data_IF_060407648678
#
_entry.id   IF_060407648678
#
_cell.length_a   1.000
_cell.length_b   1.000
_cell.length_c   1.000
_cell.angle_alpha   90.00
_cell.angle_beta   90.00
_cell.angle_gamma   90.00
#
_symmetry.space_group_name_H-M   'P 1'
#
loop_
_entity.id
_entity.type
_entity.pdbx_description
1 polymer ?
#
# COMPACT_ATOMS: atom_id res chain seq x y z
N UNK A 1 -65.56 38.34 12.57
CA UNK A 1 -64.11 38.27 13.24
C UNK A 1 -63.32 37.12 12.33
N UNK A 2 -62.76 37.23 11.48
CA UNK A 2 -62.18 36.03 10.58
C UNK A 2 -61.52 35.09 10.94
N UNK A 3 -61.56 33.67 10.68
CA UNK A 3 -61.09 32.16 11.33
C UNK A 3 -59.59 32.49 10.00
N UNK A 4 -58.85 32.61 10.05
CA UNK A 4 -57.33 32.11 9.45
C UNK A 4 -57.50 31.12 9.05
N UNK A 5 -57.92 30.61 7.87
CA UNK A 5 -57.30 29.30 7.10
C UNK A 5 -56.04 30.30 6.43
N UNK A 6 -55.07 29.42 6.60
CA UNK A 6 -53.61 29.98 5.30
C UNK A 6 -52.95 28.73 5.30
N UNK A 7 -53.55 28.06 4.43
CA UNK A 7 -52.94 26.79 3.43
C UNK A 7 -51.42 26.63 3.61
N UNK A 8 -51.21 25.10 3.64
CA UNK A 8 -50.22 24.41 3.30
C UNK A 8 -49.31 25.36 2.27
N UNK A 9 -48.24 25.56 1.96
CA UNK A 9 -47.37 25.90 1.09
C UNK A 9 -46.81 24.75 0.25
N UNK A 10 -46.05 24.89 -0.81
CA UNK A 10 -45.47 23.76 -1.45
C UNK A 10 -44.24 22.88 -1.50
N UNK A 11 -44.54 21.75 -1.74
CA UNK A 11 -43.33 20.61 -1.70
C UNK A 11 -42.24 21.15 -2.31
N UNK A 12 -40.92 21.39 -1.80
CA UNK A 12 -39.43 22.07 -2.70
C UNK A 12 -38.98 20.45 -2.88
N UNK A 13 -39.18 20.25 -3.95
CA UNK A 13 -38.65 19.18 -4.43
C UNK A 13 -37.40 18.60 -4.17
N UNK A 14 -37.32 17.78 -3.18
CA UNK A 14 -36.03 17.37 -3.02
C UNK A 14 -34.93 16.07 -3.85
N UNK A 15 -34.64 17.09 -4.82
CA UNK A 15 -33.34 16.48 -5.79
C UNK A 15 -33.59 15.49 -6.39
N UNK A 16 -33.29 14.88 -8.02
CA UNK A 16 -32.55 13.76 -8.73
C UNK A 16 -31.95 12.96 -7.77
N UNK A 17 -32.54 12.49 -7.08
CA UNK A 17 -32.00 11.77 -5.87
C UNK A 17 -31.72 10.33 -6.18
N UNK A 18 -31.03 9.92 -7.29
CA UNK A 18 -30.34 8.22 -7.19
C UNK A 18 -30.22 7.30 -5.75
N UNK A 19 -30.34 8.11 -4.81
CA UNK A 19 -29.90 7.95 -3.38
C UNK A 19 -31.49 7.35 -2.72
N UNK A 20 -32.00 8.00 -2.80
CA UNK A 20 -34.01 7.78 -2.52
C UNK A 20 -33.83 6.10 -2.74
N UNK A 21 -34.15 5.52 -4.07
CA UNK A 21 -34.35 4.33 -4.54
C UNK A 21 -33.07 3.51 -4.06
N UNK A 22 -31.62 3.62 -3.57
CA UNK A 22 -31.39 2.73 -2.83
C UNK A 22 -31.55 2.84 -1.68
N UNK A 23 -32.01 4.35 -0.79
CA UNK A 23 -32.36 4.30 0.53
C UNK A 23 -33.92 3.47 1.00
N UNK A 24 -34.01 3.25 0.39
CA UNK A 24 -35.92 2.90 0.27
C UNK A 24 -35.27 0.93 0.29
N UNK A 25 -34.64 0.65 -1.10
CA UNK A 25 -34.31 -0.36 -1.20
C UNK A 25 -33.60 -0.87 -0.28
N UNK A 26 -32.55 -0.54 0.69
CA UNK A 26 -32.17 -1.16 2.00
C UNK A 26 -32.87 -1.10 3.19
N UNK A 27 -33.76 0.00 3.06
CA UNK A 27 -34.92 -0.10 4.19
C UNK A 27 -35.50 -1.29 4.18
N UNK A 28 -36.74 -1.18 3.01
CA UNK A 28 -38.28 -1.99 3.16
C UNK A 28 -37.50 -2.80 1.92
N UNK A 29 -36.56 -3.07 1.73
CA UNK A 29 -36.53 -4.64 0.52
C UNK A 29 -37.63 -4.39 -0.49
N UNK A 30 -37.86 -3.70 -0.72
CA UNK A 30 -39.50 -3.63 -2.03
C UNK A 30 -38.56 -3.32 -3.88
N UNK A 31 -38.40 -4.26 -3.83
CA UNK A 31 -37.96 -4.61 -5.27
C UNK A 31 -38.43 -3.91 -6.26
N UNK A 32 -37.96 -3.79 -7.54
CA UNK A 32 -39.14 -2.78 -8.59
C UNK A 32 -39.82 -3.85 -9.43
N UNK A 33 -40.97 -4.03 -9.82
CA UNK A 33 -41.76 -5.40 -10.13
C UNK A 33 -40.91 -5.63 -11.41
N UNK A 34 -40.27 -5.32 -12.45
CA UNK A 34 -39.19 -5.55 -13.45
C UNK A 34 -37.87 -6.57 -12.56
N UNK A 35 -37.98 -7.54 -13.47
CA UNK A 35 -36.31 -8.62 -12.94
C UNK A 35 -35.44 -8.04 -13.29
N UNK A 36 -35.13 -7.02 -14.43
CA UNK A 36 -33.85 -6.51 -14.76
C UNK A 36 -33.49 -5.43 -13.99
N UNK A 37 -34.73 -4.30 -13.48
CA UNK A 37 -34.38 -3.20 -13.04
C UNK A 37 -34.15 -3.43 -11.14
N UNK A 38 -34.92 -4.60 -10.63
CA UNK A 38 -34.75 -5.46 -9.81
C UNK A 38 -32.71 -6.14 -9.36
N UNK A 39 -32.57 -6.37 -10.49
CA UNK A 39 -31.60 -7.30 -10.14
C UNK A 39 -30.40 -6.04 -10.64
N UNK A 40 -30.59 -4.77 -11.14
CA UNK A 40 -29.49 -3.97 -11.20
C UNK A 40 -29.51 -3.14 -9.98
N UNK A 41 -30.92 -2.91 -9.56
CA UNK A 41 -31.00 -2.35 -8.41
C UNK A 41 -30.25 -2.30 -6.91
N UNK A 42 -30.18 -4.15 -6.81
CA UNK A 42 -29.47 -5.11 -5.42
C UNK A 42 -27.96 -5.08 -6.16
N UNK A 43 -27.69 -5.16 -7.26
CA UNK A 43 -26.69 -5.10 -7.63
C UNK A 43 -25.57 -3.78 -7.17
N UNK A 44 -26.06 -2.70 -7.75
CA UNK A 44 -25.67 -1.05 -6.71
C UNK A 44 -26.32 -0.81 -5.65
N UNK A 45 -27.04 -1.73 -4.20
CA UNK A 45 -27.25 -1.59 -3.45
C UNK A 45 -26.18 -2.61 -2.94
N UNK A 46 -25.63 -3.25 -3.04
CA UNK A 46 -24.98 -4.48 -2.92
C UNK A 46 -23.60 -3.32 -2.30
N UNK A 47 -23.02 -2.59 -2.99
CA UNK A 47 -21.62 -1.57 -2.85
C UNK A 47 -21.93 -0.80 -1.85
N UNK A 48 -23.03 -0.42 -1.19
CA UNK A 48 -23.38 0.76 -0.01
C UNK A 48 -24.41 -0.18 1.21
N UNK A 49 -23.46 0.61 2.37
CA UNK A 49 -24.54 0.44 3.52
C UNK A 49 -25.21 1.39 4.16
N UNK A 50 -25.97 1.67 5.04
CA UNK A 50 -27.06 2.21 5.94
C UNK A 50 -26.58 2.54 6.91
N UNK A 51 -25.89 3.71 7.80
CA UNK A 51 -26.18 3.82 9.21
C UNK A 51 -26.51 4.76 9.29
N UNK A 52 -27.48 5.04 10.77
CA UNK A 52 -28.40 5.96 10.89
C UNK A 52 -29.26 6.55 9.56
N UNK A 53 -29.54 6.22 9.08
CA UNK A 53 -30.03 6.91 7.29
C UNK A 53 -29.13 7.35 6.35
N UNK A 54 -27.69 7.44 6.49
CA UNK A 54 -26.82 8.30 5.75
C UNK A 54 -25.91 7.13 5.15
N UNK A 55 -26.33 7.12 3.52
CA UNK A 55 -25.48 6.20 2.47
C UNK A 55 -24.56 6.13 2.57
N UNK A 56 -23.38 4.95 3.05
CA UNK A 56 -21.88 5.13 2.99
C UNK A 56 -21.58 3.69 1.92
N UNK A 57 -20.22 4.27 1.07
CA UNK A 57 -19.86 3.21 0.38
C UNK A 57 -19.42 2.11 1.24
N UNK A 58 -19.74 1.31 0.69
CA UNK A 58 -19.42 -0.29 1.45
C UNK A 58 -17.53 -0.23 1.11
N UNK A 59 -16.95 -0.06 2.48
CA UNK A 59 -15.23 -0.70 2.20
C UNK A 59 -14.60 -1.91 1.46
N UNK A 60 -13.68 -1.84 0.89
CA UNK A 60 -12.84 -2.74 0.19
C UNK A 60 -12.37 -4.34 1.40
N UNK A 61 -12.40 -3.35 2.85
CA UNK A 61 -11.99 -4.15 3.81
C UNK A 61 -13.21 -5.53 4.16
N UNK A 62 -14.52 -5.22 3.79
CA UNK A 62 -15.31 -6.49 4.70
C UNK A 62 -15.62 -7.61 3.43
N UNK A 63 -14.63 -7.56 2.20
CA UNK A 63 -14.94 -8.73 1.28
C UNK A 63 -13.69 -9.51 2.06
N UNK A 64 -13.35 -10.19 2.40
CA UNK A 64 -12.26 -11.02 3.01
C UNK A 64 -11.40 -11.17 1.75
N UNK A 65 -10.02 -10.68 1.57
CA UNK A 65 -9.41 -10.52 0.74
C UNK A 65 -8.15 -11.99 0.95
N UNK A 66 -7.30 -12.78 0.36
CA UNK A 66 -6.46 -13.60 0.32
C UNK A 66 -5.25 -13.39 1.59
N UNK A 67 -5.48 -12.43 2.13
CA UNK A 67 -4.31 -12.10 3.30
C UNK A 67 -4.95 -12.01 4.32
N UNK A 68 -6.39 -11.24 4.57
CA UNK A 68 -6.96 -11.50 5.49
C UNK A 68 -8.41 -12.70 6.02
N UNK A 69 -9.10 -12.98 4.83
CA UNK A 69 -9.86 -14.15 4.92
C UNK A 69 -9.85 -15.70 4.96
N UNK A 70 -8.38 -15.89 4.64
CA UNK A 70 -7.80 -16.90 4.51
C UNK A 70 -6.74 -17.10 5.72
N UNK A 71 -6.59 -16.05 6.54
CA UNK A 71 -5.28 -16.16 7.32
C UNK A 71 -5.84 -16.65 9.17
N UNK A 72 -5.96 -17.90 9.25
CA UNK A 72 -5.90 -18.69 10.48
C UNK A 72 -4.95 -17.96 11.54
N UNK A 73 -5.68 -18.04 12.99
CA UNK A 73 -4.43 -17.34 13.89
C UNK A 73 -3.29 -18.76 14.00
N UNK A 74 -3.84 -20.12 13.52
CA UNK A 74 -3.05 -20.56 13.93
C UNK A 74 -1.86 -21.16 12.52
N UNK A 75 -2.16 -21.30 11.69
CA UNK A 75 -1.52 -21.12 10.37
C UNK A 75 -0.37 -19.86 10.80
N UNK A 76 -0.67 -18.66 11.20
CA UNK A 76 0.27 -17.52 11.41
C UNK A 76 1.40 -17.70 12.45
N UNK A 77 0.78 -18.33 13.42
CA UNK A 77 1.90 -18.94 14.85
C UNK A 77 2.54 -20.12 14.51
N UNK A 78 2.23 -20.89 13.58
CA UNK A 78 3.00 -22.18 12.81
C UNK A 78 4.07 -21.44 11.92
N UNK A 79 3.70 -20.75 10.87
CA UNK A 79 4.76 -19.93 10.24
C UNK A 79 5.64 -19.19 10.85
N UNK A 80 5.33 -18.35 12.05
CA UNK A 80 6.13 -17.84 12.86
C UNK A 80 6.82 -18.35 13.60
N UNK A 81 6.85 -19.29 14.08
CA UNK A 81 7.14 -20.23 14.39
C UNK A 81 8.73 -20.68 13.64
N UNK A 82 8.27 -21.13 12.50
CA UNK A 82 9.06 -21.66 11.45
C UNK A 82 10.25 -20.17 11.08
N UNK A 83 9.62 -18.92 10.74
CA UNK A 83 10.29 -18.15 10.62
C UNK A 83 11.02 -17.73 11.64
N UNK A 84 11.14 -17.85 13.04
CA UNK A 84 11.96 -17.15 14.22
C UNK A 84 13.21 -18.71 14.29
N UNK A 85 13.17 -20.02 13.92
CA UNK A 85 13.81 -21.16 14.10
C UNK A 85 14.58 -20.51 12.84
N UNK A 86 14.18 -20.21 11.71
CA UNK A 86 15.90 -20.36 10.42
C UNK A 86 16.15 -18.80 10.52
N UNK A 87 16.02 -18.12 11.27
CA UNK A 87 16.24 -16.84 11.15
C UNK A 87 17.79 -16.82 11.50
N UNK A 88 18.66 -17.39 11.89
CA UNK A 88 19.84 -16.99 12.05
C UNK A 88 20.58 -17.87 10.54
N UNK A 89 20.09 -19.34 10.21
CA UNK A 89 20.54 -19.78 9.32
C UNK A 89 20.72 -18.64 7.88
N UNK A 90 19.56 -18.28 8.17
CA UNK A 90 19.43 -17.02 6.63
C UNK A 90 20.16 -16.01 7.16
N UNK A 91 20.45 -15.60 8.37
CA UNK A 91 21.22 -14.48 8.30
C UNK A 91 22.76 -14.59 8.09
N UNK A 92 23.52 -16.45 8.73
CA UNK A 92 24.56 -16.66 8.29
C UNK A 92 24.57 -16.73 6.85
N UNK A 93 24.03 -17.29 6.25
CA UNK A 93 23.72 -17.22 4.21
C UNK A 93 24.29 -15.98 4.25
N UNK A 94 23.41 -15.10 4.31
CA UNK A 94 23.95 -13.19 3.70
C UNK A 94 24.63 -12.92 4.13
N UNK A 95 25.42 -13.37 5.70
CA UNK A 95 26.58 -12.85 6.03
C UNK A 95 27.92 -13.73 5.25
N UNK A 96 27.73 -14.75 4.57
CA UNK A 96 28.73 -15.73 3.99
C UNK A 96 28.90 -14.91 2.76
N UNK A 97 27.36 -14.82 1.62
CA UNK A 97 27.43 -14.34 0.66
C UNK A 97 28.14 -12.58 0.51
N UNK A 98 27.89 -11.71 1.55
CA UNK A 98 28.04 -10.52 1.66
C UNK A 98 29.53 -10.77 1.56
N UNK A 99 30.36 -11.07 2.62
CA UNK A 99 31.95 -11.29 2.77
C UNK A 99 32.94 -11.99 1.70
N UNK A 100 31.86 -12.82 0.89
CA UNK A 100 32.16 -13.40 -0.59
C UNK A 100 32.33 -12.16 -1.69
N UNK A 101 31.26 -11.13 -1.17
CA UNK A 101 31.38 -10.62 -2.42
C UNK A 101 32.32 -9.06 -1.66
N UNK A 102 32.38 -8.60 -1.17
CA UNK A 102 33.52 -7.97 0.05
C UNK A 102 35.10 -8.66 -0.72
N UNK A 103 35.64 -9.76 -0.74
CA UNK A 103 36.64 -10.44 -0.91
C UNK A 103 36.38 -10.43 -2.24
N UNK A 104 36.11 -10.49 -3.13
CA UNK A 104 35.69 -10.50 -5.13
C UNK A 104 35.85 -9.00 -5.25
N UNK A 105 35.19 -8.20 -4.67
CA UNK A 105 35.53 -6.59 -5.02
C UNK A 105 36.94 -6.31 -4.27
N UNK A 106 37.50 -6.41 -3.24
CA UNK A 106 38.78 -6.47 -2.68
C UNK A 106 40.06 -7.22 -3.80
N UNK A 107 39.70 -8.26 -4.05
CA UNK A 107 40.98 -8.81 -4.90
C UNK A 107 40.61 -7.93 -6.43
N UNK A 108 39.51 -8.10 -6.83
CA UNK A 108 39.30 -6.58 -8.30
C UNK A 108 39.96 -5.95 -8.10
N UNK A 109 39.69 -5.11 -7.16
CA UNK A 109 40.65 -3.90 -6.54
C UNK A 109 42.42 -3.55 -6.72
N UNK A 110 42.61 -4.90 -5.68
CA UNK A 110 43.62 -4.91 -4.77
C UNK A 110 44.48 -5.60 -6.21
N UNK A 111 43.95 -6.57 -7.24
CA UNK A 111 45.08 -7.23 -8.62
C UNK A 111 46.32 -6.24 -9.04
N UNK A 112 46.11 -5.57 -9.06
CA UNK A 112 46.94 -4.37 -9.96
C UNK A 112 48.05 -3.47 -8.97
N UNK A 113 47.61 -3.44 -7.31
CA UNK A 113 48.02 -2.55 -6.36
C UNK A 113 49.72 -2.82 -6.21
N UNK A 114 50.53 -2.36 -6.45
CA UNK A 114 52.07 -2.61 -6.56
C UNK A 114 52.79 -2.24 -4.64
N UNK A 115 52.87 -2.73 -3.59
CA UNK A 115 53.32 -2.45 -2.60
C UNK A 115 54.53 -1.32 -2.95
N UNK A 116 54.96 -0.47 -2.71
CA UNK A 116 55.81 0.44 -2.71
C UNK A 116 56.82 0.36 -1.28
N UNK A 117 57.83 -0.21 -1.30
CA UNK A 117 58.89 -0.09 -0.45
C UNK A 117 59.17 1.10 -0.42
N UNK A 118 59.53 2.49 0.31
CA UNK A 118 60.19 3.54 -0.11
C UNK A 118 61.32 3.46 1.36
N UNK A 119 62.02 3.73 0.77
CA UNK A 119 63.56 3.88 1.63
C UNK A 119 63.58 5.35 1.63
N UNK A 120 64.63 5.31 2.89
CA UNK A 120 65.35 6.88 3.29
C UNK A 120 65.97 7.32 2.22
N UNK A 121 65.42 8.39 1.64
CA UNK A 121 65.88 8.96 -0.02
C UNK A 121 64.98 9.01 -0.91
N UNK A 122 63.90 8.46 -0.78
CA UNK A 122 63.27 8.13 -1.94
C UNK A 122 62.54 9.77 -1.86
N UNK A 123 63.08 11.10 -1.41
CA UNK A 123 61.85 12.40 -1.18
C UNK A 123 62.13 12.96 -2.27
N UNK A 124 62.83 13.43 -2.72
CA UNK A 124 63.31 14.26 -3.54
C UNK A 124 62.13 14.28 -5.02
N UNK A 125 60.64 14.91 -4.73
CA UNK A 125 59.97 15.24 -5.77
C UNK A 125 59.95 16.94 -6.37
N UNK A 126 60.97 17.09 -7.11
CA UNK A 126 61.17 18.20 -7.61
C UNK A 126 60.20 18.14 -8.98
N UNK A 127 58.74 18.51 -8.89
CA UNK A 127 57.83 19.06 -10.00
C UNK A 127 58.34 20.39 -10.67
N UNK A 128 58.62 19.85 -11.51
CA UNK A 128 59.30 21.25 -12.83
C UNK A 128 58.49 22.69 -12.87
N UNK A 129 59.83 23.70 -12.68
CA UNK A 129 60.08 25.13 -13.48
C UNK A 129 59.98 25.13 -15.22
N UNK A 130 58.63 25.77 -15.59
CA UNK A 130 58.94 26.18 -16.76
C UNK A 130 60.02 27.31 -16.55
N UNK A 131 61.26 27.29 -17.65
CA UNK A 131 62.03 28.69 -18.04
C UNK A 131 61.32 29.08 -19.12
N UNK A 132 60.92 30.41 -18.87
CA UNK A 132 60.81 31.21 -20.54
C UNK A 132 62.30 32.06 -20.45
N UNK A 133 62.79 32.08 -21.81
CA UNK A 133 63.31 32.46 -22.35
C UNK A 133 63.35 34.02 -22.22
N UNK A 134 63.61 35.13 -22.34
CA UNK A 134 64.12 36.85 -22.75
C UNK A 134 64.88 37.13 -23.50
#
# INVERSE_FOLDING_TARGET
MNVCEVQAGPTGKEDDNWTTPLKEYLLDKTAPTGKVAAQALALKASKYCLISNVLFKKSVAEVPTARYGLMTEERNQAELIYNLDTVEELREDAKMRMAAYQQEVTRSFNKNVRARVFKLGDWDSQKGVRKYQR
#
